data_IF_457864104768
#
_entry.id   IF_457864104768
#
_cell.length_a   1.000
_cell.length_b   1.000
_cell.length_c   1.000
_cell.angle_alpha   90.00
_cell.angle_beta   90.00
_cell.angle_gamma   90.00
#
_symmetry.space_group_name_H-M   'P 1'
#
loop_
_entity.id
_entity.type
_entity.pdbx_description
1 polymer ?
#
# COMPACT_ATOMS: atom_id res chain seq x y z
N UNK A 1 14.37 -12.88 14.73
CA UNK A 1 13.47 -13.72 15.66
C UNK A 1 13.09 -13.30 16.73
N UNK A 2 11.84 -12.78 17.38
CA UNK A 2 11.88 -11.94 18.53
C UNK A 2 10.82 -13.28 19.43
N UNK A 3 12.03 -13.80 20.30
CA UNK A 3 12.19 -14.88 21.01
C UNK A 3 11.94 -16.29 20.49
N UNK A 4 11.02 -17.53 20.00
CA UNK A 4 10.12 -18.35 19.55
C UNK A 4 9.86 -17.89 18.31
N UNK A 5 9.46 -16.28 17.85
CA UNK A 5 8.85 -16.39 16.38
C UNK A 5 9.30 -15.88 15.67
N UNK A 6 9.32 -16.35 14.57
CA UNK A 6 10.14 -15.85 13.34
C UNK A 6 9.40 -14.71 12.70
N UNK A 7 9.71 -13.65 12.66
CA UNK A 7 8.75 -12.40 12.06
C UNK A 7 9.39 -12.16 10.80
N UNK A 8 10.59 -12.35 10.48
CA UNK A 8 10.74 -12.57 8.81
C UNK A 8 11.25 -13.40 8.66
N UNK A 9 11.06 -14.88 7.59
CA UNK A 9 12.28 -15.72 7.73
C UNK A 9 12.01 -15.76 6.12
N UNK A 10 13.62 -15.90 5.70
CA UNK A 10 14.42 -15.83 4.34
C UNK A 10 14.29 -15.22 3.35
N UNK A 11 13.92 -13.53 3.61
CA UNK A 11 13.45 -13.15 2.13
C UNK A 11 14.60 -12.67 1.40
N UNK A 12 14.40 -12.70 0.00
CA UNK A 12 15.41 -11.73 -0.62
C UNK A 12 14.94 -11.02 -1.94
N UNK A 13 15.60 -9.98 -1.48
CA UNK A 13 14.86 -8.60 -2.06
C UNK A 13 15.86 -7.76 -2.39
N UNK A 14 16.23 -7.09 -3.73
CA UNK A 14 16.91 -6.52 -4.61
C UNK A 14 16.10 -5.00 -5.05
N UNK A 15 16.75 -3.88 -4.74
CA UNK A 15 15.94 -2.46 -4.66
C UNK A 15 17.05 -1.82 -6.47
N UNK A 16 15.96 -1.49 -7.27
CA UNK A 16 17.60 -0.54 -7.91
C UNK A 16 17.56 1.06 -7.10
N UNK A 17 18.69 1.47 -7.32
CA UNK A 17 18.82 3.38 -6.97
C UNK A 17 18.14 3.73 -7.78
N UNK A 18 17.37 5.13 -6.69
CA UNK A 18 16.38 5.97 -7.55
C UNK A 18 15.19 5.67 -8.02
N UNK A 19 14.35 3.93 -7.72
CA UNK A 19 13.31 3.42 -7.41
C UNK A 19 12.42 3.80 -6.67
N UNK A 20 11.02 3.91 -6.50
CA UNK A 20 10.06 3.56 -5.31
C UNK A 20 9.57 2.27 -4.85
N UNK A 21 9.97 1.56 -4.08
CA UNK A 21 9.98 0.20 -3.78
C UNK A 21 8.88 -0.17 -2.70
N UNK A 22 7.81 -0.71 -3.20
CA UNK A 22 6.51 -1.23 -1.72
C UNK A 22 6.49 -2.50 -1.69
N UNK A 23 6.40 -2.64 0.27
CA UNK A 23 6.22 -3.51 0.83
C UNK A 23 5.32 -3.48 0.91
N UNK A 24 4.22 -4.55 0.42
CA UNK A 24 2.73 -4.52 0.26
C UNK A 24 2.67 -5.84 1.54
N UNK A 25 1.87 -5.60 2.28
CA UNK A 25 1.05 -6.87 3.06
C UNK A 25 0.37 -6.43 4.65
N UNK A 26 -0.46 -7.18 5.10
CA UNK A 26 -1.39 -7.15 5.92
C UNK A 26 -0.67 -7.02 7.41
N UNK A 27 -1.30 -6.41 8.13
CA UNK A 27 -0.62 -5.50 9.85
C UNK A 27 -0.14 -7.29 9.94
N UNK A 28 1.23 -7.37 10.96
CA UNK A 28 1.58 -8.43 11.52
C UNK A 28 2.55 -9.19 10.51
N UNK A 29 2.66 -8.85 9.23
CA UNK A 29 3.41 -9.32 8.05
C UNK A 29 4.74 -9.08 8.41
N UNK A 30 5.69 -8.90 8.70
CA UNK A 30 6.88 -8.43 9.38
C UNK A 30 7.04 -7.13 8.40
N UNK A 31 6.58 -6.24 7.78
CA UNK A 31 7.03 -5.03 7.17
C UNK A 31 8.05 -4.16 8.19
N UNK A 32 7.54 -3.89 8.90
CA UNK A 32 8.23 -2.71 10.23
C UNK A 32 9.37 -3.59 10.75
N UNK A 33 9.91 -4.87 10.84
CA UNK A 33 10.87 -5.95 11.01
C UNK A 33 12.11 -5.85 10.35
N UNK A 34 11.42 -5.68 8.98
CA UNK A 34 12.52 -5.38 7.29
C UNK A 34 12.77 -4.37 7.87
N UNK A 35 12.10 -3.30 8.09
CA UNK A 35 12.51 -1.91 7.98
C UNK A 35 13.55 -1.41 9.00
N UNK A 36 13.16 -2.38 10.53
CA UNK A 36 14.37 -2.03 11.32
C UNK A 36 15.45 -2.84 11.27
N UNK A 37 16.00 -3.57 10.44
CA UNK A 37 17.06 -4.70 10.00
C UNK A 37 17.46 -3.56 8.79
N UNK A 38 17.08 -3.23 7.84
CA UNK A 38 17.76 -2.37 7.03
C UNK A 38 18.14 -0.75 7.33
N UNK A 39 17.23 -0.14 8.87
CA UNK A 39 17.87 0.83 9.41
C UNK A 39 18.94 0.64 10.19
N UNK A 40 19.21 -0.91 10.77
CA UNK A 40 20.13 -1.03 11.61
C UNK A 40 19.77 -0.82 12.91
N UNK A 41 18.56 -0.62 13.35
CA UNK A 41 17.70 -0.97 14.47
C UNK A 41 17.66 -2.07 15.26
N UNK A 42 17.70 -3.40 14.29
CA UNK A 42 17.32 -4.68 14.67
C UNK A 42 18.52 -5.63 13.97
N UNK A 43 19.28 -6.12 14.73
CA UNK A 43 19.93 -7.03 13.65
C UNK A 43 19.10 -8.15 13.26
N UNK A 44 19.62 -8.64 11.89
CA UNK A 44 19.11 -10.08 11.31
C UNK A 44 19.61 -11.47 12.62
N UNK A 45 18.88 -12.44 12.49
CA UNK A 45 19.19 -13.22 13.30
C UNK A 45 20.23 -14.21 12.42
N UNK A 46 20.18 -14.58 10.75
CA UNK A 46 20.51 -14.88 10.34
C UNK A 46 20.73 -13.86 8.68
N UNK A 47 21.22 -14.64 7.50
CA UNK A 47 21.12 -13.84 6.18
C UNK A 47 22.32 -12.17 6.44
N UNK A 48 22.68 -11.60 5.39
CA UNK A 48 23.02 -10.51 4.72
C UNK A 48 22.23 -9.42 4.72
N UNK A 49 22.11 -8.24 4.55
CA UNK A 49 21.46 -7.11 4.50
C UNK A 49 22.57 -5.72 4.09
N UNK A 50 22.41 -5.49 2.74
CA UNK A 50 23.04 -4.31 2.44
C UNK A 50 22.40 -3.12 2.07
N UNK A 51 22.93 -1.81 2.60
CA UNK A 51 22.51 -0.13 2.39
C UNK A 51 23.18 -0.09 2.10
N UNK A 52 23.03 0.67 1.03
CA UNK A 52 23.87 2.31 -0.03
C UNK A 52 25.05 1.33 0.05
N UNK A 53 25.32 0.10 0.10
CA UNK A 53 26.33 -0.53 -0.57
C UNK A 53 27.04 -1.24 1.24
N UNK A 54 26.78 -0.60 2.39
CA UNK A 54 26.87 -0.96 3.58
C UNK A 54 26.28 -1.90 3.98
N UNK A 55 26.92 -2.72 4.76
CA UNK A 55 26.30 -3.89 5.64
C UNK A 55 25.48 -3.44 7.06
N UNK A 56 24.34 -3.69 6.91
CA UNK A 56 23.97 -3.10 8.42
C UNK A 56 24.59 -3.70 9.15
N UNK A 57 24.71 -4.86 9.71
CA UNK A 57 25.40 -5.05 10.89
C UNK A 57 27.17 -4.82 11.17
N UNK A 58 27.95 -4.58 10.45
CA UNK A 58 29.35 -4.06 10.78
C UNK A 58 29.56 -2.81 10.30
N UNK A 59 28.38 -2.19 9.87
CA UNK A 59 28.78 -0.96 8.73
C UNK A 59 27.74 0.13 9.33
N UNK A 60 26.86 -0.46 10.70
CA UNK A 60 25.64 0.53 10.99
C UNK A 60 25.53 2.03 10.61
N UNK A 61 26.87 3.00 11.07
CA UNK A 61 26.95 4.25 11.25
C UNK A 61 26.79 4.43 10.03
N UNK A 62 27.75 4.35 8.79
CA UNK A 62 27.69 4.30 7.34
C UNK A 62 26.39 4.59 6.90
N UNK A 63 25.95 2.99 7.15
CA UNK A 63 24.27 2.88 6.64
C UNK A 63 23.09 4.01 7.12
N UNK A 64 23.38 4.63 8.48
CA UNK A 64 22.56 6.10 9.30
C UNK A 64 23.00 7.29 8.43
N UNK A 65 24.26 7.57 7.84
CA UNK A 65 24.46 8.68 7.24
C UNK A 65 23.77 8.49 5.82
N UNK A 66 23.55 7.47 5.12
CA UNK A 66 23.23 7.53 3.55
C UNK A 66 21.54 7.42 4.07
N UNK A 67 20.82 7.38 5.09
CA UNK A 67 19.52 7.16 5.32
C UNK A 67 18.87 7.86 5.77
N UNK A 68 17.56 8.46 5.20
CA UNK A 68 16.45 8.65 5.98
C UNK A 68 15.53 7.49 6.31
N UNK A 69 14.39 8.63 7.68
CA UNK A 69 13.79 7.39 8.29
C UNK A 69 12.80 7.86 9.04
N UNK A 70 11.16 7.66 8.58
CA UNK A 70 10.06 8.05 8.63
C UNK A 70 9.44 7.07 9.24
N UNK A 71 8.99 7.09 10.28
CA UNK A 71 8.14 5.98 11.12
C UNK A 71 6.62 6.13 11.25
N UNK A 72 5.58 5.03 10.86
CA UNK A 72 4.35 5.00 11.01
C UNK A 72 3.49 6.52 12.45
N UNK A 73 4.86 6.01 13.11
CA UNK A 73 4.79 7.19 14.54
C UNK A 73 5.42 8.75 13.98
N UNK A 74 4.59 9.85 14.32
CA UNK A 74 5.09 11.14 14.28
C UNK A 74 6.08 11.08 15.49
N UNK A 75 7.47 11.85 15.15
CA UNK A 75 8.96 11.57 16.23
C UNK A 75 9.08 13.28 16.02
N UNK A 76 7.68 14.29 16.43
CA UNK A 76 8.17 15.45 16.18
C UNK A 76 7.75 16.13 17.77
N UNK A 77 8.36 17.05 18.47
CA UNK A 77 8.36 17.69 19.62
C UNK A 77 6.98 19.01 19.38
N UNK A 78 6.36 18.80 19.55
CA UNK A 78 4.65 19.09 19.50
C UNK A 78 5.02 20.93 20.36
N UNK A 79 6.09 20.53 21.07
CA UNK A 79 6.13 21.87 22.14
C UNK A 79 7.02 23.03 21.64
N UNK A 80 7.87 22.39 20.24
CA UNK A 80 8.81 23.08 19.38
C UNK A 80 8.10 23.94 18.00
N UNK A 81 8.79 24.48 17.64
CA UNK A 81 8.54 25.48 16.74
C UNK A 81 9.30 24.54 15.27
N UNK A 82 8.52 24.71 13.96
CA UNK A 82 9.29 23.95 13.10
C UNK A 82 11.01 24.62 12.82
N UNK A 83 11.50 24.92 12.71
CA UNK A 83 13.07 25.28 12.76
C UNK A 83 13.72 24.69 14.39
N UNK A 84 12.91 24.91 14.99
CA UNK A 84 13.50 24.00 16.36
C UNK A 84 13.40 22.54 16.39
N UNK A 85 12.70 21.91 15.78
CA UNK A 85 12.67 20.59 15.48
C UNK A 85 13.51 20.00 14.30
N UNK A 86 13.80 21.01 12.96
CA UNK A 86 14.52 20.99 12.39
C UNK A 86 15.97 21.33 12.59
N UNK A 87 15.93 22.08 13.67
CA UNK A 87 18.14 22.06 14.42
C UNK A 87 18.32 21.27 14.99
N UNK A 88 17.22 20.63 15.87
CA UNK A 88 17.65 19.32 16.73
C UNK A 88 17.96 18.67 15.91
N UNK A 89 17.37 18.05 14.53
CA UNK A 89 17.91 17.07 13.36
C UNK A 89 18.99 17.32 12.86
N UNK A 90 19.30 18.46 12.51
CA UNK A 90 20.78 18.90 12.10
C UNK A 90 21.72 18.92 13.52
N UNK A 91 21.71 18.87 14.52
CA UNK A 91 22.57 18.47 15.37
C UNK A 91 22.69 16.90 15.30
N UNK A 92 21.87 15.72 15.37
CA UNK A 92 21.68 14.69 15.73
C UNK A 92 22.40 14.42 14.46
N UNK A 93 22.60 14.71 13.10
CA UNK A 93 23.33 14.58 12.09
C UNK A 93 24.63 15.15 11.81
N UNK A 94 25.41 15.84 12.63
CA UNK A 94 26.65 16.70 12.94
C UNK A 94 26.63 17.70 11.77
N UNK A 95 25.10 18.25 11.32
CA UNK A 95 25.64 18.98 10.09
C UNK A 95 26.26 20.72 10.09
N UNK A 96 27.14 20.44 9.49
CA UNK A 96 27.16 22.09 8.92
C UNK A 96 26.65 23.19 9.28
N UNK A 97 27.21 24.65 9.14
CA UNK A 97 26.03 25.67 9.09
C UNK A 97 25.45 26.00 8.20
N UNK A 98 25.24 25.58 7.21
CA UNK A 98 24.84 25.04 5.91
C UNK A 98 23.02 24.42 5.67
N UNK A 99 23.42 24.06 6.98
CA UNK A 99 21.85 23.30 7.08
C UNK A 99 20.20 23.81 7.45
N UNK A 100 20.77 25.46 7.50
CA UNK A 100 19.67 26.42 7.97
C UNK A 100 19.06 26.84 6.09
N UNK A 101 19.96 27.05 5.17
CA UNK A 101 19.53 27.29 4.01
C UNK A 101 18.99 25.49 3.31
N UNK A 102 19.52 24.73 2.94
CA UNK A 102 18.95 23.79 2.83
C UNK A 102 17.33 23.40 3.50
N UNK A 103 17.58 23.56 5.11
CA UNK A 103 15.71 23.46 5.60
C UNK A 103 14.59 24.80 4.64
N UNK A 104 15.40 25.93 4.55
CA UNK A 104 14.56 26.84 3.81
C UNK A 104 13.85 26.19 2.57
N UNK A 105 14.80 25.66 1.96
CA UNK A 105 14.46 25.57 0.38
C UNK A 105 13.66 24.10 0.19
N UNK A 106 13.60 23.66 1.61
CA UNK A 106 12.62 21.97 1.60
C UNK A 106 11.28 22.59 2.13
N UNK A 107 11.66 23.58 3.04
CA UNK A 107 10.29 23.84 3.37
C UNK A 107 9.69 24.83 2.51
N UNK A 108 10.32 25.19 1.50
CA UNK A 108 9.44 25.96 0.61
C UNK A 108 8.96 25.04 -0.75
N UNK A 109 10.23 24.25 -1.06
CA UNK A 109 9.62 22.93 -1.93
C UNK A 109 8.35 22.01 -1.41
N UNK A 110 8.04 21.98 0.42
CA UNK A 110 7.08 21.01 0.43
C UNK A 110 5.97 22.00 0.67
N UNK A 111 6.20 23.26 0.80
CA UNK A 111 4.83 24.26 1.11
C UNK A 111 4.64 24.04 2.25
N UNK A 112 5.91 24.30 3.41
CA UNK A 112 5.52 24.51 4.68
C UNK A 112 6.01 25.74 4.77
N UNK A 113 5.04 27.03 5.69
CA UNK A 113 5.82 28.33 6.00
C UNK A 113 6.69 28.31 7.20
N UNK A 114 8.11 28.45 6.64
CA UNK A 114 9.20 28.47 7.38
C UNK A 114 9.11 29.90 8.58
N UNK A 115 8.10 30.52 8.19
CA UNK A 115 8.10 31.74 8.90
C UNK A 115 6.91 31.82 10.08
N UNK A 116 5.89 30.24 9.71
CA UNK A 116 5.54 30.27 10.98
C UNK A 116 5.94 29.73 12.53
N UNK A 117 5.82 30.88 13.17
CA UNK A 117 6.13 30.47 14.25
C UNK A 117 5.19 30.22 15.48
N UNK A 118 4.21 29.27 14.72
CA UNK A 118 3.33 27.85 15.31
C UNK A 118 4.05 26.77 16.14
N UNK A 119 3.81 26.57 17.07
CA UNK A 119 4.40 25.55 17.89
C UNK A 119 3.76 23.62 17.16
N UNK A 120 4.46 23.17 16.78
CA UNK A 120 4.08 22.18 15.66
C UNK A 120 3.17 21.37 16.23
N UNK A 121 2.68 21.08 17.52
CA UNK A 121 1.41 20.65 18.24
C UNK A 121 0.29 21.58 17.82
N UNK A 122 -0.31 22.86 17.02
CA UNK A 122 -0.61 22.91 15.98
C UNK A 122 -1.22 22.73 14.71
N UNK A 123 -0.48 21.36 14.32
CA UNK A 123 -0.16 21.53 12.58
C UNK A 123 -1.06 20.18 12.75
N UNK A 124 -1.61 20.28 11.49
CA UNK A 124 -2.12 19.02 10.90
C UNK A 124 -1.82 17.66 10.98
N UNK A 125 -1.99 16.56 10.64
CA UNK A 125 -1.36 15.34 10.63
C UNK A 125 -0.69 15.23 9.20
N UNK A 126 -1.31 15.76 7.83
CA UNK A 126 0.12 16.25 6.96
C UNK A 126 0.88 17.30 6.95
N UNK A 127 0.56 18.48 7.61
CA UNK A 127 1.89 19.27 7.94
C UNK A 127 3.08 18.73 8.91
N UNK A 128 2.65 17.90 9.73
CA UNK A 128 3.77 16.99 10.26
C UNK A 128 4.38 16.02 9.64
N UNK A 129 3.33 15.57 8.83
CA UNK A 129 4.13 14.12 7.90
C UNK A 129 4.71 14.62 7.52
N UNK A 130 4.75 15.81 6.46
CA UNK A 130 5.71 16.69 5.59
C UNK A 130 6.88 17.33 6.50
N UNK A 131 6.48 17.42 7.64
CA UNK A 131 7.93 18.20 8.49
C UNK A 131 8.74 16.72 9.15
N UNK A 132 8.50 16.04 8.72
CA UNK A 132 8.93 14.09 9.43
C UNK A 132 10.11 14.28 7.80
N UNK A 133 9.22 14.31 6.89
CA UNK A 133 9.73 14.46 5.68
C UNK A 133 11.02 15.37 5.02
N UNK A 134 10.99 16.41 5.63
CA UNK A 134 11.99 17.55 5.42
C UNK A 134 13.29 17.44 6.21
N UNK A 135 12.73 16.56 7.76
CA UNK A 135 14.16 16.30 8.60
C UNK A 135 14.92 14.99 8.52
N UNK A 136 14.07 14.29 7.04
CA UNK A 136 14.50 12.74 7.05
C UNK A 136 15.06 13.21 5.99
N UNK A 137 14.98 14.35 4.84
CA UNK A 137 15.84 14.81 3.61
C UNK A 137 17.54 15.84 4.19
N UNK A 138 16.92 16.53 5.28
CA UNK A 138 18.10 17.42 5.62
C UNK A 138 19.59 17.06 5.41
N UNK A 139 19.90 15.72 5.36
CA UNK A 139 21.45 15.57 5.63
C UNK A 139 22.00 15.20 4.36
N UNK A 140 20.61 15.13 3.35
CA UNK A 140 20.41 14.55 1.72
C UNK A 140 20.78 12.89 1.59
N UNK A 141 20.10 12.23 2.24
CA UNK A 141 20.08 10.26 2.45
C UNK A 141 19.97 9.93 0.86
N UNK A 142 21.09 9.26 0.84
CA UNK A 142 20.65 7.89 -1.15
C UNK A 142 19.61 7.42 -0.58
N UNK A 143 18.85 7.04 0.00
CA UNK A 143 17.86 5.84 0.76
C UNK A 143 16.97 6.98 1.96
N UNK A 144 15.23 6.39 1.37
CA UNK A 144 14.39 7.03 2.82
C UNK A 144 13.31 5.83 2.46
N UNK A 145 13.01 5.35 4.12
CA UNK A 145 12.25 4.47 4.84
C UNK A 145 11.31 5.25 4.70
N UNK A 146 10.36 4.85 4.66
CA UNK A 146 8.66 5.22 4.90
C UNK A 146 8.04 4.18 5.47
N UNK A 147 7.92 3.85 6.76
CA UNK A 147 7.23 2.64 7.49
C UNK A 147 5.78 3.43 7.60
N UNK A 148 4.59 2.92 6.61
CA UNK A 148 3.18 3.56 6.37
C UNK A 148 2.82 4.58 6.39
N UNK A 149 3.58 5.36 5.35
CA UNK A 149 3.72 7.13 5.76
C UNK A 149 2.83 7.90 5.94
N UNK A 150 1.10 6.93 5.22
CA UNK A 150 -0.23 8.04 4.70
C UNK A 150 -0.95 7.24 5.56
N UNK A 151 -0.60 6.47 6.80
CA UNK A 151 -1.53 6.10 8.31
C UNK A 151 -2.34 7.39 9.12
N UNK A 152 -3.67 7.20 9.11
CA UNK A 152 -4.19 8.01 9.73
C UNK A 152 -4.67 9.64 9.16
N UNK A 153 -4.18 9.29 7.61
CA UNK A 153 -4.66 10.56 6.63
C UNK A 153 -6.15 10.14 5.85
N UNK A 154 -6.94 11.31 5.72
CA UNK A 154 -7.75 11.40 5.30
C UNK A 154 -7.55 11.08 3.75
N UNK A 155 -8.66 10.59 2.59
CA UNK A 155 -7.91 10.35 1.03
C UNK A 155 -7.56 11.42 0.62
N UNK A 156 -7.54 12.96 0.76
CA UNK A 156 -7.13 14.04 0.63
C UNK A 156 -5.62 13.88 0.74
N UNK A 157 -5.42 14.05 2.08
CA UNK A 157 -4.04 14.29 2.44
C UNK A 157 -2.93 13.54 1.97
N UNK A 158 -3.70 11.75 1.78
CA UNK A 158 -3.18 10.91 1.17
C UNK A 158 -2.28 11.00 0.11
N UNK A 159 -3.00 11.18 -0.94
CA UNK A 159 -3.16 11.83 -2.41
C UNK A 159 -2.13 12.83 -2.76
N UNK A 160 -2.42 13.80 -2.00
CA UNK A 160 -0.83 15.09 -1.64
C UNK A 160 0.20 14.33 -1.45
N UNK A 161 -0.02 13.70 -0.09
CA UNK A 161 1.44 12.94 0.11
C UNK A 161 1.64 12.11 -1.02
N UNK A 162 1.20 10.86 -1.93
CA UNK A 162 1.94 10.48 -2.66
C UNK A 162 2.24 11.22 -3.76
N UNK A 163 1.42 12.54 -4.17
CA UNK A 163 2.21 13.50 -4.84
C UNK A 163 3.46 13.61 -5.11
N UNK A 164 3.70 14.02 -3.35
CA UNK A 164 5.05 14.96 -2.87
C UNK A 164 6.33 13.62 -2.80
N UNK A 165 5.88 12.26 -2.19
CA UNK A 165 7.04 11.33 -2.54
C UNK A 165 7.28 11.39 -3.73
N UNK A 166 6.90 11.19 -5.06
CA UNK A 166 6.88 10.87 -6.71
C UNK A 166 7.89 12.27 -6.62
N UNK A 167 7.21 13.51 -6.20
CA UNK A 167 8.15 14.67 -6.75
C UNK A 167 9.15 14.58 -5.65
N UNK A 168 9.64 14.50 -4.82
CA UNK A 168 11.09 14.13 -3.80
C UNK A 168 11.84 12.78 -5.11
N UNK A 169 11.70 11.96 -4.88
CA UNK A 169 12.08 10.55 -5.71
C UNK A 169 12.60 10.98 -7.53
N UNK A 170 11.22 11.87 -7.94
CA UNK A 170 11.86 12.77 -9.17
C UNK A 170 13.37 13.84 -8.68
N UNK A 171 12.76 14.34 -7.79
CA UNK A 171 13.75 15.66 -7.85
C UNK A 171 14.94 15.41 -7.44
N UNK A 172 15.47 14.73 -6.24
CA UNK A 172 16.54 14.06 -5.79
C UNK A 172 17.17 13.18 -6.04
N UNK A 173 16.12 12.23 -7.02
CA UNK A 173 16.63 11.01 -7.29
C UNK A 173 16.80 9.77 -5.92
N UNK A 174 16.49 10.17 -4.84
CA UNK A 174 16.54 8.67 -3.48
C UNK A 174 15.62 8.31 -3.97
N UNK A 175 16.34 7.00 -3.69
CA UNK A 175 15.58 5.55 -3.15
C UNK A 175 14.80 5.60 -2.38
N UNK A 176 13.45 5.49 -2.49
CA UNK A 176 12.61 4.75 -1.36
C UNK A 176 11.53 3.75 -1.68
N UNK A 177 12.06 3.31 -0.18
CA UNK A 177 11.37 1.88 0.34
C UNK A 177 10.34 2.18 1.28
N UNK A 178 8.97 1.99 0.62
CA UNK A 178 7.66 2.70 1.88
C UNK A 178 7.23 0.72 1.99
N UNK A 179 6.94 1.09 3.20
CA UNK A 179 5.71 -0.28 3.82
C UNK A 179 4.70 0.40 3.55
N UNK A 180 3.52 -0.58 3.26
CA UNK A 180 2.14 -0.02 3.13
C UNK A 180 0.80 -1.36 3.08
N UNK A 181 0.15 -1.55 4.19
CA UNK A 181 -1.42 -2.16 4.22
C UNK A 181 -2.07 -1.90 2.83
N UNK A 182 -2.29 -0.20 2.24
CA UNK A 182 -3.16 -0.07 1.24
C UNK A 182 -2.62 -0.29 -0.46
N UNK A 183 -3.10 -0.74 -0.78
CA UNK A 183 -2.81 -1.51 -2.18
C UNK A 183 -2.68 -0.68 -3.13
N UNK A 184 -3.81 0.56 -2.93
CA UNK A 184 -3.95 1.54 -3.60
C UNK A 184 -2.76 2.10 -4.03
N UNK A 185 -2.07 2.55 -2.84
CA UNK A 185 -0.97 3.55 -2.46
C UNK A 185 0.23 2.31 -2.90
N UNK A 186 0.39 1.66 -2.90
CA UNK A 186 1.36 0.55 -3.94
C UNK A 186 1.16 0.49 -5.43
N UNK A 187 0.45 0.33 -5.41
CA UNK A 187 -0.27 0.52 -7.29
C UNK A 187 -0.08 1.51 -7.47
N UNK A 188 -0.32 2.89 -6.54
CA UNK A 188 0.04 4.05 -7.27
C UNK A 188 1.43 4.88 -7.30
N UNK A 189 1.95 4.69 -6.07
CA UNK A 189 3.29 4.88 -5.73
C UNK A 189 4.55 4.24 -6.16
N UNK A 190 4.48 2.80 -6.23
CA UNK A 190 5.58 2.22 -6.63
C UNK A 190 5.73 1.81 -7.61
N UNK A 191 7.49 1.74 -8.34
CA UNK A 191 7.82 1.20 -9.80
C UNK A 191 7.97 -0.38 -9.36
N UNK A 192 8.42 -0.79 -8.31
CA UNK A 192 7.81 -2.55 -8.22
C UNK A 192 7.98 -2.62 -6.80
N UNK A 193 7.06 -4.02 -6.14
CA UNK A 193 6.74 -4.16 -5.21
C UNK A 193 6.97 -5.48 -4.86
N UNK A 194 7.36 -5.96 -3.71
CA UNK A 194 7.56 -7.01 -2.96
C UNK A 194 5.73 -7.43 -1.76
N UNK A 195 5.14 -7.94 -2.50
CA UNK A 195 3.83 -8.27 -1.66
C UNK A 195 4.48 -10.03 -0.37
N UNK A 196 4.44 -9.14 1.07
CA UNK A 196 4.90 -10.20 2.23
C UNK A 196 3.77 -11.06 2.73
N UNK A 197 3.58 -12.05 3.39
CA UNK A 197 3.04 -12.50 4.08
C UNK A 197 3.20 -13.31 4.99
N UNK A 198 3.39 -13.21 6.21
CA UNK A 198 3.77 -13.84 7.72
C UNK A 198 5.05 -14.35 6.94
N UNK A 199 5.38 -13.18 7.22
CA UNK A 199 7.34 -13.03 7.28
C UNK A 199 8.05 -13.86 5.84
N UNK A 200 6.92 -13.78 5.20
CA UNK A 200 7.57 -14.30 3.77
C UNK A 200 7.31 -13.65 2.47
N UNK A 201 8.25 -13.41 1.66
CA UNK A 201 7.95 -12.35 0.11
C UNK A 201 6.98 -13.87 -0.71
N UNK A 202 5.43 -13.31 -0.91
CA UNK A 202 5.07 -14.25 -1.96
C UNK A 202 5.03 -14.47 -3.30
N UNK A 203 5.41 -12.48 -3.34
CA UNK A 203 5.39 -12.19 -5.29
C UNK A 203 5.99 -10.95 -5.06
N UNK A 204 6.79 -10.73 -5.95
CA UNK A 204 7.47 -9.43 -6.26
C UNK A 204 7.63 -8.97 -7.83
N UNK A 205 7.29 -7.72 -8.37
CA UNK A 205 7.68 -7.44 -9.38
C UNK A 205 6.77 -5.71 -9.70
N UNK A 206 6.41 -5.51 -10.91
CA UNK A 206 6.24 -4.02 -10.94
C UNK A 206 4.42 -4.27 -10.65
N UNK A 207 4.26 -3.49 -10.43
CA UNK A 207 2.42 -3.19 -10.63
C UNK A 207 1.64 -3.89 -11.63
N UNK A 208 2.05 -3.56 -12.48
CA UNK A 208 1.61 -4.28 -13.89
C UNK A 208 1.45 -5.41 -13.51
N UNK A 209 2.89 -6.20 -13.87
CA UNK A 209 3.26 -7.81 -13.33
C UNK A 209 2.98 -8.64 -12.62
N UNK A 210 2.39 -7.77 -11.59
CA UNK A 210 1.56 -8.09 -10.65
C UNK A 210 0.23 -8.49 -10.92
N UNK A 211 -0.57 -7.81 -11.12
CA UNK A 211 -1.65 -7.54 -11.90
C UNK A 211 -1.74 -8.79 -12.99
N UNK A 212 -0.98 -8.38 -13.80
CA UNK A 212 -1.51 -9.57 -14.73
C UNK A 212 -1.09 -11.46 -14.35
N UNK A 213 -0.59 -11.52 -13.22
CA UNK A 213 -0.88 -13.02 -12.74
C UNK A 213 -2.32 -13.12 -11.75
N UNK A 214 -2.92 -12.47 -11.85
CA UNK A 214 -4.61 -12.36 -11.97
C UNK A 214 -5.38 -13.06 -13.11
N UNK A 215 -5.26 -13.68 -13.50
CA UNK A 215 -5.59 -14.29 -15.23
C UNK A 215 -7.15 -14.16 -15.24
N UNK A 216 -7.81 -13.38 -14.38
CA UNK A 216 -9.20 -13.14 -14.45
C UNK A 216 -10.14 -11.90 -14.47
N UNK A 217 -11.03 -11.39 -15.89
CA UNK A 217 -11.89 -10.49 -15.48
C UNK A 217 -13.19 -10.43 -14.55
N UNK A 218 -13.51 -9.83 -13.61
CA UNK A 218 -14.63 -9.92 -13.21
C UNK A 218 -15.90 -9.10 -13.67
N UNK A 219 -16.95 -9.91 -14.67
CA UNK A 219 -17.92 -9.04 -14.67
C UNK A 219 -19.32 -9.34 -13.57
N UNK A 220 -19.51 -7.86 -13.00
CA UNK A 220 -20.92 -7.79 -12.02
C UNK A 220 -21.61 -7.00 -13.03
N UNK A 221 -22.94 -7.96 -12.68
CA UNK A 221 -24.39 -7.59 -13.17
C UNK A 221 -25.27 -7.31 -12.38
N UNK A 222 -25.93 -6.21 -12.24
CA UNK A 222 -27.07 -6.23 -11.35
C UNK A 222 -28.55 -6.33 -12.03
N UNK A 223 -29.06 -7.23 -11.89
CA UNK A 223 -30.91 -7.27 -12.29
C UNK A 223 -31.57 -6.72 -11.52
N UNK A 224 -32.77 -6.20 -11.94
CA UNK A 224 -34.04 -6.11 -11.69
C UNK A 224 -34.62 -6.73 -10.97
N UNK A 225 -34.65 -8.42 -11.25
CA UNK A 225 -35.47 -9.31 -10.96
C UNK A 225 -34.56 -10.14 -10.58
N UNK A 226 -35.24 -11.55 -9.92
CA UNK A 226 -34.53 -12.93 -9.88
C UNK A 226 -34.60 -13.29 -11.56
N UNK A 227 -32.69 -13.77 -11.43
CA UNK A 227 -32.44 -14.74 -12.27
C UNK A 227 -31.63 -15.74 -12.00
N UNK A 228 -31.93 -16.82 -12.33
CA UNK A 228 -31.54 -18.37 -12.40
C UNK A 228 -30.27 -18.09 -13.18
N UNK A 229 -28.63 -18.04 -12.00
CA UNK A 229 -27.62 -18.29 -12.51
C UNK A 229 -27.28 -19.19 -13.57
N UNK A 230 -27.79 -20.43 -13.11
CA UNK A 230 -27.46 -22.06 -13.72
C UNK A 230 -27.57 -22.37 -14.93
N UNK A 231 -28.20 -20.66 -15.75
CA UNK A 231 -27.89 -21.11 -17.30
C UNK A 231 -26.65 -20.21 -17.55
N UNK A 232 -26.09 -19.40 -16.85
CA UNK A 232 -24.79 -19.34 -17.57
C UNK A 232 -23.37 -20.33 -17.18
N UNK A 233 -23.56 -21.32 -16.08
CA UNK A 233 -22.84 -22.01 -15.68
C UNK A 233 -22.30 -23.17 -17.49
N UNK A 234 -23.19 -22.68 -18.64
CA UNK A 234 -23.06 -23.90 -19.38
C UNK A 234 -21.50 -22.62 -20.38
N UNK A 235 -21.60 -21.70 -20.39
CA UNK A 235 -20.74 -20.57 -21.13
C UNK A 235 -19.44 -20.94 -20.51
N UNK A 236 -18.48 -21.40 -21.95
CA UNK A 236 -16.94 -21.71 -21.94
C UNK A 236 -16.30 -20.25 -21.61
N UNK A 237 -15.65 -20.34 -20.88
CA UNK A 237 -14.56 -19.41 -20.17
C UNK A 237 -15.05 -18.13 -18.43
N UNK A 238 -16.56 -19.18 -18.20
CA UNK A 238 -16.61 -18.43 -17.07
C UNK A 238 -16.32 -19.63 -15.92
N UNK A 239 -15.52 -18.82 -15.09
CA UNK A 239 -14.36 -19.68 -13.87
C UNK A 239 -15.25 -19.70 -12.79
N UNK A 240 -15.70 -18.62 -12.30
CA UNK A 240 -16.87 -19.10 -10.72
C UNK A 240 -17.68 -18.18 -11.31
N UNK A 241 -19.03 -18.14 -10.84
CA UNK A 241 -20.55 -17.27 -10.22
C UNK A 241 -20.42 -16.99 -8.87
N UNK A 242 -20.09 -15.86 -8.38
CA UNK A 242 -20.70 -15.19 -7.05
C UNK A 242 -21.94 -14.49 -6.88
N UNK A 243 -23.07 -14.99 -6.02
CA UNK A 243 -24.25 -14.13 -5.53
C UNK A 243 -23.90 -13.46 -4.77
N UNK A 244 -24.08 -12.03 -4.96
CA UNK A 244 -24.01 -10.89 -4.16
C UNK A 244 -25.19 -10.48 -3.27
N UNK A 245 -25.96 -10.48 -2.38
CA UNK A 245 -26.89 -9.98 -1.86
C UNK A 245 -27.98 -11.13 -1.72
N UNK A 246 -28.27 -11.09 -0.74
CA UNK A 246 -30.28 -11.68 -0.28
C UNK A 246 -29.74 -12.80 0.55
N UNK A 247 -29.22 -13.01 1.55
CA UNK A 247 -29.16 -13.71 3.00
C UNK A 247 -30.30 -14.45 3.74
N UNK A 248 -30.98 -16.04 3.13
CA UNK A 248 -32.05 -16.29 2.61
C UNK A 248 -32.95 -16.47 3.91
N UNK A 249 -33.30 -15.27 5.18
CA UNK A 249 -33.74 -15.20 6.45
C UNK A 249 -34.93 -14.60 6.32
N UNK A 250 -35.66 -13.91 5.19
CA UNK A 250 -36.52 -12.44 4.58
C UNK A 250 -37.36 -12.86 3.53
N UNK A 251 -37.66 -14.39 3.27
CA UNK A 251 -38.10 -14.30 2.03
C UNK A 251 -39.90 -14.33 2.14
N UNK A 252 -40.10 -14.61 3.37
CA UNK A 252 -41.74 -14.59 3.84
C UNK A 252 -42.71 -13.45 3.41
N UNK A 253 -41.81 -12.27 3.77
CA UNK A 253 -42.88 -11.18 3.84
C UNK A 253 -42.05 -9.60 3.10
N UNK A 254 -41.67 -10.03 1.83
CA UNK A 254 -40.93 -8.91 0.79
C UNK A 254 -41.57 -8.86 -0.17
N UNK A 255 -42.76 -8.08 -1.09
CA UNK A 255 -43.24 -7.88 -2.06
C UNK A 255 -42.45 -8.41 -3.07
N UNK A 256 -42.61 -9.18 -4.19
CA UNK A 256 -41.61 -9.52 -5.48
C UNK A 256 -40.94 -8.56 -6.32
N UNK A 257 -40.98 -7.17 -5.75
CA UNK A 257 -40.63 -5.68 -6.58
C UNK A 257 -39.15 -5.34 -6.03
N UNK A 258 -38.63 -5.85 -4.89
CA UNK A 258 -37.63 -5.55 -4.43
C UNK A 258 -36.54 -6.03 -4.17
N UNK A 259 -36.28 -6.96 -4.62
CA UNK A 259 -35.52 -8.59 -4.70
C UNK A 259 -34.35 -7.88 -5.79
N UNK A 260 -33.84 -6.71 -5.96
CA UNK A 260 -32.34 -6.78 -6.74
C UNK A 260 -31.49 -7.89 -7.17
N UNK A 261 -30.95 -9.02 -7.64
CA UNK A 261 -30.28 -9.74 -7.81
C UNK A 261 -28.70 -8.86 -8.11
N UNK A 262 -27.50 -9.24 -7.50
CA UNK A 262 -26.25 -9.06 -8.05
C UNK A 262 -25.52 -10.05 -8.35
N UNK A 263 -25.03 -10.61 -9.50
CA UNK A 263 -23.94 -11.39 -9.97
C UNK A 263 -22.57 -11.01 -10.01
N UNK A 264 -21.69 -11.52 -9.28
CA UNK A 264 -19.96 -11.36 -9.90
C UNK A 264 -19.40 -12.95 -10.50
N UNK A 265 -19.29 -13.22 -11.25
CA UNK A 265 -18.81 -13.63 -12.46
C UNK A 265 -17.51 -13.80 -12.91
N UNK A 266 -16.26 -14.42 -12.50
CA UNK A 266 -15.48 -14.59 -13.01
C UNK A 266 -14.96 -15.20 -13.91
N UNK A 267 -14.41 -14.74 -15.11
CA UNK A 267 -14.28 -14.79 -16.89
C UNK A 267 -13.12 -14.55 -16.90
N UNK A 268 -12.53 -15.48 -18.04
CA UNK A 268 -11.47 -15.75 -18.87
C UNK A 268 -10.25 -14.45 -19.65
N UNK A 269 -11.84 -13.75 -20.27
CA UNK A 269 -11.64 -12.48 -20.60
C UNK A 269 -13.67 -12.26 -20.78
N UNK A 270 -13.26 -10.53 -20.11
CA UNK A 270 -14.28 -10.08 -20.22
C UNK A 270 -15.23 -9.56 -21.52
N UNK A 271 -14.12 -9.36 -22.93
CA UNK A 271 -14.56 -8.81 -23.52
C UNK A 271 -15.10 -9.92 -24.41
N UNK A 272 -14.59 -11.06 -24.55
CA UNK A 272 -14.53 -12.02 -25.41
C UNK A 272 -16.17 -12.71 -24.74
N UNK A 273 -16.47 -12.82 -23.53
CA UNK A 273 -17.45 -13.15 -22.67
C UNK A 273 -18.77 -12.19 -22.57
N UNK A 274 -18.63 -11.15 -22.18
CA UNK A 274 -19.75 -10.72 -22.51
C UNK A 274 -20.55 -10.47 -23.35
N UNK A 275 -20.37 -10.95 -25.12
CA UNK A 275 -21.56 -10.52 -25.73
C UNK A 275 -22.55 -11.96 -25.27
N UNK A 276 -21.84 -13.49 -25.66
CA UNK A 276 -22.01 -14.55 -25.23
C UNK A 276 -23.36 -14.53 -24.22
N UNK A 277 -23.27 -13.84 -22.77
CA UNK A 277 -23.52 -13.46 -21.58
C UNK A 277 -24.65 -13.35 -21.44
N UNK A 278 -24.79 -12.06 -21.98
CA UNK A 278 -25.98 -10.62 -22.83
C UNK A 278 -26.44 -12.06 -23.40
N UNK A 279 -26.34 -12.56 -24.60
CA UNK A 279 -27.49 -13.38 -25.36
C UNK A 279 -27.68 -14.35 -24.52
N UNK A 280 -27.43 -15.02 -23.95
CA UNK A 280 -27.69 -16.22 -22.70
C UNK A 280 -29.06 -15.32 -21.99
N UNK A 281 -28.35 -14.39 -21.48
CA UNK A 281 -29.02 -13.61 -20.03
C UNK A 281 -30.69 -13.02 -20.90
N UNK A 282 -30.68 -12.63 -22.27
CA UNK A 282 -32.13 -12.13 -22.73
C UNK A 282 -32.57 -13.48 -23.83
N UNK A 283 -32.12 -14.75 -23.73
CA UNK A 283 -32.87 -15.88 -24.62
C UNK A 283 -33.78 -16.14 -23.32
N UNK A 284 -32.98 -16.44 -22.03
CA UNK A 284 -33.91 -17.02 -20.92
C UNK A 284 -35.08 -16.60 -20.52
N UNK A 285 -34.80 -14.85 -20.31
CA UNK A 285 -36.26 -14.35 -19.57
C UNK A 285 -35.32 -12.51 -20.26
N UNK A 286 -37.00 -12.07 -20.36
CA UNK A 286 -36.68 -10.75 -20.81
C UNK A 286 -36.40 -9.74 -19.37
N UNK A 287 -35.25 -10.41 -19.13
CA UNK A 287 -34.48 -9.85 -17.86
C UNK A 287 -33.89 -8.38 -18.02
N UNK A 288 -34.57 -7.46 -17.19
CA UNK A 288 -33.97 -5.92 -17.25
C UNK A 288 -32.63 -6.12 -16.34
N UNK A 289 -31.31 -6.39 -16.98
CA UNK A 289 -30.20 -6.00 -16.64
C UNK A 289 -30.46 -4.54 -15.88
N UNK A 290 -29.75 -4.40 -15.07
CA UNK A 290 -30.12 -2.72 -14.26
C UNK A 290 -28.58 -2.24 -14.53
N UNK A 291 -27.38 -3.08 -14.39
CA UNK A 291 -26.09 -2.58 -14.99
C UNK A 291 -25.21 -4.00 -15.02
N UNK A 292 -24.35 -3.50 -15.68
CA UNK A 292 -22.95 -4.14 -16.19
C UNK A 292 -21.86 -3.62 -15.95
N UNK A 293 -21.14 -4.41 -14.86
CA UNK A 293 -19.71 -3.39 -14.70
C UNK A 293 -18.16 -4.32 -15.32
N UNK A 294 -17.36 -4.27 -15.75
CA UNK A 294 -16.40 -5.02 -15.87
C UNK A 294 -15.02 -4.43 -14.90
N UNK A 295 -14.66 -5.57 -14.41
CA UNK A 295 -13.70 -4.84 -13.89
C UNK A 295 -11.88 -5.55 -13.97
N UNK A 296 -11.03 -5.24 -14.44
CA UNK A 296 -9.60 -6.00 -14.83
C UNK A 296 -9.28 -6.20 -13.50
N UNK A 297 -8.06 -7.36 -13.53
CA UNK A 297 -7.82 -7.77 -12.72
C UNK A 297 -6.56 -6.59 -12.24
N UNK A 298 -6.86 -6.25 -10.64
CA UNK A 298 -5.86 -5.56 -9.90
C UNK A 298 -5.22 -5.96 -8.73
N UNK A 299 -4.28 -5.20 -7.67
CA UNK A 299 -3.53 -5.89 -7.14
C UNK A 299 -3.83 -6.91 -5.89
N UNK A 300 -5.40 -6.00 -6.07
CA UNK A 300 -6.36 -6.86 -4.79
C UNK A 300 -6.43 -8.47 -5.18
N UNK A 301 -6.62 -8.29 -6.34
CA UNK A 301 -7.39 -9.57 -7.26
C UNK A 301 -6.04 -10.78 -7.16
N UNK A 302 -5.23 -9.82 -7.54
CA UNK A 302 -3.69 -10.74 -7.82
C UNK A 302 -3.12 -11.20 -5.98
N UNK A 303 -3.30 -10.24 -4.91
CA UNK A 303 -3.05 -10.75 -3.56
C UNK A 303 -3.92 -11.80 -3.17
N UNK A 304 -5.10 -11.73 -3.38
CA UNK A 304 -6.25 -12.55 -3.39
C UNK A 304 -5.81 -14.42 -3.86
N UNK A 305 -5.75 -14.23 -4.96
CA UNK A 305 -4.63 -15.27 -6.03
C UNK A 305 -3.35 -15.97 -5.23
N UNK A 306 -2.41 -15.05 -4.90
CA UNK A 306 -1.14 -15.80 -4.78
C UNK A 306 -1.60 -16.19 -2.92
N UNK A 307 -2.07 -15.15 -1.93
CA UNK A 307 -2.22 -15.93 -0.03
C UNK A 307 -3.74 -17.08 -0.05
N UNK A 308 -4.62 -16.97 -1.01
CA UNK A 308 -6.10 -17.73 -0.91
C UNK A 308 -7.05 -16.74 -0.04
N UNK A 309 -6.39 -15.95 0.59
CA UNK A 309 -7.13 -15.03 1.46
C UNK A 309 -7.38 -13.33 0.91
N UNK A 310 -8.39 -12.87 1.11
CA UNK A 310 -8.81 -11.47 0.65
C UNK A 310 -8.04 -10.54 1.87
N UNK A 311 -7.37 -9.56 1.72
CA UNK A 311 -6.58 -8.37 1.95
C UNK A 311 -7.11 -8.31 3.89
N UNK A 312 -8.78 -8.01 3.57
CA UNK A 312 -9.67 -7.40 4.68
C UNK A 312 -9.51 -9.03 5.82
N UNK A 313 -9.48 -10.13 5.03
CA UNK A 313 -10.30 -11.27 5.75
C UNK A 313 -8.75 -11.84 6.72
N UNK A 314 -7.45 -11.07 6.46
CA UNK A 314 -6.52 -11.34 6.80
C UNK A 314 -6.14 -10.77 7.91
N UNK A 315 -6.44 -9.54 7.42
CA UNK A 315 -6.10 -8.23 8.87
C UNK A 315 -7.42 -8.52 9.87
N UNK A 316 -8.43 -8.74 10.11
CA UNK A 316 -9.45 -9.35 11.02
C UNK A 316 -9.03 -10.60 11.52
N UNK A 317 -8.26 -11.51 11.35
CA UNK A 317 -7.96 -12.84 11.73
C UNK A 317 -6.58 -11.83 12.75
N UNK A 318 -6.02 -11.10 12.32
CA UNK A 318 -5.09 -10.40 13.09
C UNK A 318 -5.26 -9.49 14.25
N UNK A 319 -6.81 -9.25 14.08
CA UNK A 319 -7.00 -8.31 15.64
C UNK A 319 -7.58 -9.45 16.21
N UNK A 320 -8.54 -10.28 16.26
CA UNK A 320 -8.87 -11.25 16.84
C UNK A 320 -8.13 -12.34 17.71
N UNK A 321 -6.40 -12.24 17.16
CA UNK A 321 -5.27 -12.84 18.11
C UNK A 321 -4.48 -12.06 19.31
N UNK A 322 -4.75 -10.41 18.99
CA UNK A 322 -4.37 -9.37 20.19
C UNK A 322 -5.20 -9.62 21.61
#
# INVERSE_FOLDING_TARGET
>A
MYGSQTAVDQINLQIKSGSIFGLLGPNGAGKTTVIKMLTGLSKPTQGKALVAGYDVTTHSLKVKENIGWISSEVILDDSLTTMENIWIQSRLHSLDNTWKKKAVRLLKYLELDEKDNKKVGKFSTGMKKKLEIIMALLHEPKILFMDEPTIGLDANSRRLLWRLIKKINAQYGVTILLTTHYIEEADVLCDDIAIINNGKIVASGSPQQLKSRASYDIVEIDFFSYFDHKVLESINGILEIIKIGLENNDIEKRTRSESSLRLRIKVGNAETILPELISKITEFQPVLIKSIKIEKPNLESAFLELTGKRFEEIEETAYDQK
#
